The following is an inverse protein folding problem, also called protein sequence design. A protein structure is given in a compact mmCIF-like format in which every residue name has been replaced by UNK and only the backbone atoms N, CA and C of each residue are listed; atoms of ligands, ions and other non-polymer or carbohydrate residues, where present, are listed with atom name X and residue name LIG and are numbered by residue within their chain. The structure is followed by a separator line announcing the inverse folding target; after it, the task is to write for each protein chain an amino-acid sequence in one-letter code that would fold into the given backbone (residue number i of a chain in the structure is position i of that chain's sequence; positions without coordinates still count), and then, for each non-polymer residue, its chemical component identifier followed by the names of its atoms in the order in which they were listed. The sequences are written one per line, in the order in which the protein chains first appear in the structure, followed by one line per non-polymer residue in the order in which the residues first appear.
data_IF_142834904650
#
_entry.id   IF_142834904650
#
_cell.length_a   1.000
_cell.length_b   1.000
_cell.length_c   1.000
_cell.angle_alpha   90.00
_cell.angle_beta   90.00
_cell.angle_gamma   90.00
#
_symmetry.space_group_name_H-M   'P 1'
#
loop_
_entity.id
_entity.type
_entity.pdbx_description
1 polymer ?
#
# COMPACT_ATOMS: atom_id res chain seq x y z
N UNK A 1 31.45 -2.04 -24.44
CA UNK A 1 29.79 -2.40 -24.32
C UNK A 1 29.77 -0.44 -23.89
N UNK A 2 28.49 0.16 -24.51
CA UNK A 2 28.17 1.24 -24.19
C UNK A 2 27.17 1.16 -22.72
N UNK A 3 27.94 2.46 -21.87
CA UNK A 3 27.24 2.49 -20.93
C UNK A 3 25.67 3.00 -21.01
N UNK A 4 25.32 2.71 -20.86
CA UNK A 4 23.23 3.19 -21.01
C UNK A 4 23.52 4.44 -19.81
N UNK A 5 22.89 5.51 -19.82
CA UNK A 5 23.16 6.74 -19.02
C UNK A 5 22.19 6.51 -18.10
N UNK A 6 22.65 6.51 -16.70
CA UNK A 6 22.16 6.39 -15.25
C UNK A 6 20.82 7.40 -15.49
N UNK A 7 19.53 7.29 -16.13
CA UNK A 7 18.59 7.98 -16.33
C UNK A 7 17.94 8.88 -14.91
N UNK A 8 18.08 10.01 -14.66
CA UNK A 8 18.11 10.60 -13.74
C UNK A 8 16.69 11.58 -14.07
N UNK A 9 15.78 10.84 -13.30
CA UNK A 9 14.23 11.15 -13.78
C UNK A 9 13.62 12.59 -12.24
N UNK A 10 14.87 12.51 -11.48
CA UNK A 10 14.38 13.81 -10.51
C UNK A 10 15.05 15.34 -12.10
N UNK A 11 16.14 15.06 -12.41
CA UNK A 11 16.77 16.06 -13.63
C UNK A 11 15.47 16.14 -14.65
N UNK A 12 14.46 15.18 -15.58
CA UNK A 12 13.88 15.22 -16.19
C UNK A 12 12.51 15.72 -15.45
N UNK A 13 11.87 15.62 -14.03
CA UNK A 13 10.82 16.49 -13.65
C UNK A 13 11.08 17.75 -13.01
N UNK A 14 12.64 17.93 -12.78
CA UNK A 14 12.62 19.59 -12.76
C UNK A 14 13.05 20.33 -14.07
N UNK A 15 13.74 19.80 -15.31
CA UNK A 15 12.86 20.11 -16.53
C UNK A 15 11.88 20.21 -17.33
N UNK A 16 11.17 19.24 -16.79
CA UNK A 16 9.83 19.27 -17.12
C UNK A 16 9.29 20.65 -16.17
N UNK A 17 9.37 20.94 -15.36
CA UNK A 17 8.78 22.05 -14.37
C UNK A 17 9.28 23.26 -14.61
N UNK A 18 10.66 23.37 -14.82
CA UNK A 18 11.00 24.72 -15.71
C UNK A 18 10.07 25.16 -17.13
N UNK A 19 10.03 23.94 -18.19
CA UNK A 19 9.27 24.30 -19.49
C UNK A 19 8.25 24.48 -18.90
N UNK A 20 7.29 24.18 -18.00
CA UNK A 20 6.15 24.23 -17.90
C UNK A 20 5.75 25.67 -17.24
N UNK A 21 6.50 26.79 -17.24
CA UNK A 21 6.40 28.07 -15.98
C UNK A 21 5.84 29.08 -16.60
N UNK A 22 4.81 29.60 -16.69
CA UNK A 22 4.47 30.52 -17.45
C UNK A 22 3.49 30.01 -18.74
N UNK A 23 3.10 28.86 -18.84
CA UNK A 23 2.89 27.75 -19.67
C UNK A 23 1.01 27.97 -19.51
N UNK A 24 -0.01 28.41 -20.32
CA UNK A 24 -0.92 28.75 -20.34
C UNK A 24 -2.05 28.27 -21.04
N UNK A 25 -1.33 27.43 -22.22
CA UNK A 25 -2.20 26.19 -23.36
C UNK A 25 -1.80 24.89 -22.76
N UNK A 26 -3.61 24.25 -22.82
CA UNK A 26 -3.72 23.09 -22.44
C UNK A 26 -2.96 22.22 -23.20
N UNK A 27 -2.75 22.42 -24.36
CA UNK A 27 -1.83 21.36 -25.64
C UNK A 27 -0.89 21.93 -25.88
N UNK A 28 0.02 22.98 -25.09
CA UNK A 28 1.32 22.69 -25.19
C UNK A 28 1.41 22.02 -23.57
N UNK A 29 0.91 22.24 -23.06
CA UNK A 29 0.75 21.66 -21.08
C UNK A 29 1.05 19.76 -21.56
N UNK A 30 0.00 19.35 -22.31
CA UNK A 30 -0.10 18.46 -22.17
C UNK A 30 0.93 17.48 -23.37
N UNK A 31 1.36 17.96 -24.25
CA UNK A 31 2.73 18.20 -24.78
C UNK A 31 3.42 17.63 -24.44
N UNK A 32 4.22 18.64 -23.65
CA UNK A 32 5.53 18.91 -22.57
C UNK A 32 5.47 17.57 -21.74
N UNK A 33 4.16 17.08 -20.89
CA UNK A 33 3.66 16.37 -19.80
C UNK A 33 4.05 14.56 -20.81
N UNK A 34 3.74 14.55 -22.54
CA UNK A 34 3.46 13.52 -23.02
C UNK A 34 4.91 13.04 -23.61
N UNK A 35 6.07 14.28 -23.68
CA UNK A 35 7.20 14.06 -24.22
C UNK A 35 8.01 13.48 -22.62
N UNK A 36 7.75 13.81 -21.69
CA UNK A 36 8.21 13.73 -20.68
C UNK A 36 7.80 11.67 -20.17
N UNK A 37 6.95 11.85 -20.42
CA UNK A 37 6.55 10.52 -20.53
C UNK A 37 7.21 9.13 -21.65
N UNK A 38 7.28 9.61 -22.61
CA UNK A 38 7.92 9.02 -24.01
C UNK A 38 9.28 8.63 -23.45
N UNK A 39 9.97 9.89 -23.16
CA UNK A 39 11.26 9.49 -22.94
C UNK A 39 12.06 8.62 -21.58
N UNK A 40 10.55 8.22 -20.71
CA UNK A 40 10.46 6.97 -19.82
C UNK A 40 10.24 5.50 -20.69
N UNK A 41 9.07 5.85 -21.24
CA UNK A 41 8.94 4.49 -22.38
C UNK A 41 10.21 3.99 -23.37
N UNK A 42 11.22 5.01 -23.91
CA UNK A 42 12.11 4.86 -24.67
C UNK A 42 13.21 4.29 -23.84
N UNK A 43 13.29 4.37 -22.56
CA UNK A 43 14.09 3.92 -21.41
C UNK A 43 14.07 2.32 -21.24
N UNK A 44 12.92 1.77 -21.53
CA UNK A 44 12.54 0.54 -21.41
C UNK A 44 12.25 0.05 -20.48
N UNK A 45 12.09 0.93 -18.89
CA UNK A 45 11.84 1.09 -17.67
C UNK A 45 10.33 1.09 -17.24
N UNK A 46 9.64 0.14 -16.24
CA UNK A 46 8.66 0.23 -15.44
C UNK A 46 8.43 1.98 -15.03
N UNK A 47 7.06 2.49 -15.74
CA UNK A 47 6.72 3.40 -15.60
C UNK A 47 6.23 4.26 -14.18
N UNK A 48 6.42 3.13 -13.21
CA UNK A 48 6.02 3.96 -11.66
C UNK A 48 6.54 4.42 -11.29
N UNK A 49 8.08 4.36 -11.18
CA UNK A 49 8.92 5.18 -10.30
C UNK A 49 9.52 6.00 -10.75
N UNK A 50 9.72 6.12 -12.08
CA UNK A 50 9.90 7.28 -13.16
C UNK A 50 8.97 8.73 -12.60
N UNK A 51 7.99 7.91 -12.85
CA UNK A 51 6.60 9.10 -13.07
C UNK A 51 6.28 9.67 -11.50
N UNK A 52 6.45 8.45 -10.69
CA UNK A 52 6.46 9.09 -9.05
C UNK A 52 7.30 10.02 -8.45
N UNK A 53 8.76 9.99 -9.62
CA UNK A 53 9.83 11.16 -9.31
C UNK A 53 9.56 12.41 -10.05
N UNK A 54 8.65 11.95 -11.67
CA UNK A 54 8.61 13.56 -12.24
C UNK A 54 7.50 14.20 -11.63
N UNK A 55 6.26 13.51 -11.26
CA UNK A 55 5.60 14.11 -10.62
C UNK A 55 5.37 14.97 -9.33
N UNK A 56 6.58 14.03 -8.47
CA UNK A 56 6.88 15.12 -7.27
C UNK A 56 7.82 16.55 -7.52
N UNK A 57 8.55 16.49 -8.55
CA UNK A 57 9.14 17.66 -9.03
C UNK A 57 8.16 18.88 -9.52
N UNK A 58 7.48 18.48 -10.06
CA UNK A 58 6.02 19.23 -10.37
C UNK A 58 4.91 19.54 -9.52
N UNK A 59 5.12 18.64 -8.37
CA UNK A 59 4.40 18.88 -7.53
C UNK A 59 4.72 19.76 -6.33
N UNK A 60 6.30 19.76 -6.29
CA UNK A 60 6.92 20.92 -5.74
C UNK A 60 7.31 22.41 -6.28
N UNK A 61 7.08 22.38 -7.58
CA UNK A 61 7.01 23.73 -8.11
C UNK A 61 5.55 24.17 -8.46
N UNK A 62 4.46 23.19 -8.26
CA UNK A 62 3.52 23.78 -9.10
C UNK A 62 2.44 22.78 -8.06
N UNK A 63 2.41 22.88 -6.41
CA UNK A 63 1.44 22.26 -5.74
C UNK A 63 0.16 22.06 -5.61
N UNK A 64 -0.61 20.78 -5.52
CA UNK A 64 -2.40 20.91 -5.31
C UNK A 64 -2.22 20.62 -3.56
N UNK A 65 -3.61 21.54 -3.59
CA UNK A 65 -3.67 22.17 -2.24
C UNK A 65 -3.88 21.51 -0.84
N UNK A 66 -2.81 21.61 0.07
CA UNK A 66 -2.86 21.52 1.56
C UNK A 66 -3.81 22.65 2.33
N UNK A 67 -4.56 21.96 3.00
CA UNK A 67 -5.22 22.69 3.89
C UNK A 67 -5.05 23.99 4.92
N UNK A 68 -4.41 25.06 4.19
CA UNK A 68 -3.90 25.90 4.83
C UNK A 68 -4.32 27.65 3.98
N UNK A 69 -4.87 28.31 5.45
CA UNK A 69 -5.43 29.16 4.67
C UNK A 69 -4.78 30.52 3.49
N UNK A 70 -2.93 30.29 3.63
CA UNK A 70 -2.24 31.33 2.19
C UNK A 70 -1.77 30.27 1.62
N UNK A 71 -2.69 31.10 0.43
CA UNK A 71 -2.06 30.33 -0.79
C UNK A 71 -0.47 30.74 -1.49
N UNK A 72 0.14 29.69 -1.82
CA UNK A 72 1.14 30.29 -2.57
C UNK A 72 1.32 31.04 -3.27
N UNK A 73 2.34 32.13 -3.72
CA UNK A 73 2.30 33.18 -4.25
C UNK A 73 2.59 31.98 -5.99
N UNK A 74 1.68 32.27 -7.18
CA UNK A 74 1.00 31.51 -8.25
C UNK A 74 0.44 30.95 -8.51
N UNK A 75 -0.43 30.64 -7.24
CA UNK A 75 -1.43 29.30 -7.20
C UNK A 75 -3.07 29.66 -7.78
N UNK A 76 -3.16 29.34 -8.88
CA UNK A 76 -4.62 30.01 -9.39
C UNK A 76 -5.29 29.00 -10.12
N UNK A 77 -6.25 28.24 -9.69
CA UNK A 77 -7.43 28.01 -10.29
C UNK A 77 -8.41 28.93 -9.30
N UNK A 78 -9.29 29.77 -9.88
CA UNK A 78 -10.66 30.80 -9.53
C UNK A 78 -10.97 31.59 -10.66
N UNK A 79 -12.05 31.31 -11.04
CA UNK A 79 -13.12 32.10 -12.39
C UNK A 79 -13.90 33.59 -11.72
N UNK A 80 -12.69 33.46 -10.83
CA UNK A 80 -13.50 34.70 -9.37
C UNK A 80 -12.23 35.65 -8.91
N UNK A 81 -12.08 37.14 -10.02
CA UNK A 81 -11.21 37.87 -9.79
C UNK A 81 -10.50 38.53 -10.53
N UNK A 82 -10.93 39.73 -10.67
CA UNK A 82 -10.44 40.87 -11.81
C UNK A 82 -8.58 40.83 -11.35
N UNK A 83 -7.93 40.67 -12.52
CA UNK A 83 -6.66 40.52 -12.55
C UNK A 83 -5.86 39.92 -12.26
N UNK A 84 -6.51 38.52 -12.37
CA UNK A 84 -5.18 36.98 -12.27
C UNK A 84 -5.47 36.85 -13.10
N UNK A 85 -4.24 36.17 -13.80
CA UNK A 85 -3.40 35.13 -14.77
C UNK A 85 -3.91 33.87 -14.32
N UNK A 86 -4.50 33.16 -15.43
CA UNK A 86 -5.01 31.90 -15.43
C UNK A 86 -3.78 30.87 -15.41
N UNK A 87 -3.64 29.97 -14.56
CA UNK A 87 -2.05 29.14 -14.31
C UNK A 87 -2.65 27.45 -14.53
N UNK A 88 -2.13 27.11 -15.46
CA UNK A 88 -3.03 25.43 -16.11
C UNK A 88 -1.66 24.73 -15.69
N UNK A 89 -0.54 25.26 -15.30
CA UNK A 89 1.00 24.22 -15.24
C UNK A 89 0.65 23.12 -14.27
N UNK A 90 -0.52 23.09 -13.31
CA UNK A 90 -0.95 22.02 -12.69
C UNK A 90 -1.48 20.77 -13.07
N UNK A 91 -2.04 21.14 -14.85
CA UNK A 91 -2.44 20.10 -15.69
C UNK A 91 -1.47 18.90 -15.93
N UNK A 92 -0.13 19.31 -15.95
CA UNK A 92 0.57 18.48 -16.00
C UNK A 92 0.65 17.07 -15.51
N UNK A 93 0.06 17.23 -13.99
CA UNK A 93 -0.02 15.93 -13.16
C UNK A 93 -1.63 15.36 -13.55
N UNK A 94 -2.01 15.84 -14.35
CA UNK A 94 -3.50 15.11 -14.99
C UNK A 94 -3.11 14.20 -16.08
N UNK A 95 -1.77 14.50 -16.91
CA UNK A 95 -1.36 13.73 -17.98
C UNK A 95 0.04 12.93 -17.56
N UNK A 96 0.56 13.15 -16.56
CA UNK A 96 1.46 12.70 -15.96
C UNK A 96 1.14 11.14 -15.10
N UNK A 97 0.14 10.11 -15.97
CA UNK A 97 -0.48 8.96 -15.71
C UNK A 97 0.18 7.64 -16.64
N UNK A 98 -0.05 6.64 -15.94
CA UNK A 98 0.24 5.58 -16.77
C UNK A 98 -1.29 5.23 -17.47
N UNK A 99 -2.18 5.56 -17.48
CA UNK A 99 -3.16 5.58 -18.40
C UNK A 99 -3.73 6.30 -18.96
N UNK A 100 -3.54 5.95 -20.88
CA UNK A 100 -3.45 6.32 -21.77
C UNK A 100 -4.75 6.89 -22.15
N UNK A 101 -5.81 6.64 -22.23
CA UNK A 101 -6.79 6.90 -22.42
C UNK A 101 -7.64 8.84 -22.02
N UNK A 102 -6.59 8.68 -20.19
CA UNK A 102 -6.84 9.78 -19.73
C UNK A 102 -5.99 10.85 -20.35
N UNK A 103 -4.96 10.21 -20.95
CA UNK A 103 -3.88 11.38 -21.77
C UNK A 103 -4.54 12.05 -23.06
N UNK A 104 -5.56 11.43 -23.17
CA UNK A 104 -6.63 12.11 -24.75
C UNK A 104 -7.48 12.90 -24.12
N UNK A 105 -7.61 12.91 -23.06
CA UNK A 105 -9.05 13.99 -22.22
C UNK A 105 -8.47 15.06 -22.24
N UNK A 106 -9.07 16.48 -22.59
CA UNK A 106 -8.85 17.80 -23.09
C UNK A 106 -9.60 18.51 -22.75
N UNK A 107 -9.88 19.45 -22.27
CA UNK A 107 -11.05 20.70 -21.11
C UNK A 107 -11.35 20.01 -20.21
N UNK A 108 -11.87 21.15 -19.58
CA UNK A 108 -12.59 20.46 -18.35
C UNK A 108 -13.87 19.47 -18.30
N UNK A 109 -14.80 20.00 -19.29
CA UNK A 109 -15.72 19.20 -19.43
C UNK A 109 -15.93 18.16 -19.75
N UNK A 110 -14.62 17.79 -20.73
CA UNK A 110 -14.66 16.52 -21.42
C UNK A 110 -13.97 15.41 -19.69
N UNK A 111 -12.80 16.46 -18.88
CA UNK A 111 -12.22 15.79 -18.10
C UNK A 111 -13.69 15.29 -16.81
N UNK A 112 -14.40 16.09 -16.67
CA UNK A 112 -16.04 15.97 -15.79
C UNK A 112 -16.71 14.29 -16.28
N UNK A 113 -16.76 14.57 -17.60
CA UNK A 113 -17.41 13.98 -18.79
C UNK A 113 -16.48 12.07 -18.33
N UNK A 114 -15.04 12.26 -18.33
CA UNK A 114 -14.23 11.33 -18.65
C UNK A 114 -14.35 10.47 -17.16
N UNK A 115 -14.47 11.46 -15.61
CA UNK A 115 -14.80 10.52 -14.10
C UNK A 115 -16.38 10.31 -14.11
N UNK A 116 -17.25 11.01 -14.90
CA UNK A 116 -18.78 10.32 -14.80
C UNK A 116 -18.78 9.23 -15.65
N UNK A 117 -18.09 8.74 -16.99
CA UNK A 117 -18.11 7.94 -18.03
C UNK A 117 -17.18 6.72 -17.66
N UNK A 118 -16.63 6.93 -16.82
CA UNK A 118 -15.41 5.21 -16.30
C UNK A 118 -16.15 4.82 -16.04
N UNK A 119 -16.17 3.15 -16.03
CA UNK A 119 -17.20 2.10 -15.81
C UNK A 119 -17.33 2.23 -14.12
N UNK A 120 -18.90 2.23 -14.03
CA UNK A 120 -19.22 2.12 -12.47
C UNK A 120 -19.04 0.36 -11.91
N UNK A 121 -17.75 0.23 -11.48
CA UNK A 121 -17.51 -0.97 -11.03
C UNK A 121 -18.56 -2.11 -10.73
N UNK A 122 -19.20 -2.91 -11.55
CA UNK A 122 -20.26 -3.54 -11.75
C UNK A 122 -21.35 -3.61 -12.97
N UNK A 123 -20.99 -2.97 -13.67
CA UNK A 123 -21.52 -2.58 -15.12
C UNK A 123 -21.10 -3.25 -16.28
N UNK A 124 -21.59 -4.59 -16.51
CA UNK A 124 -21.19 -5.45 -17.92
C UNK A 124 -21.61 -4.34 -19.01
N UNK A 125 -21.17 -3.87 -20.13
CA UNK A 125 -20.81 -3.27 -21.43
C UNK A 125 -21.60 -4.39 -22.01
N UNK A 126 -22.87 -4.06 -22.41
CA UNK A 126 -23.74 -4.70 -23.36
C UNK A 126 -22.99 -4.64 -25.06
N UNK A 127 -22.15 -5.37 -25.49
CA UNK A 127 -21.84 -5.46 -26.52
C UNK A 127 -22.91 -6.10 -27.76
N UNK A 128 -23.61 -5.00 -28.24
CA UNK A 128 -24.92 -5.28 -29.30
C UNK A 128 -24.38 -5.88 -30.38
N UNK A 129 -24.18 -7.36 -30.75
CA UNK A 129 -24.44 -8.00 -32.29
C UNK A 129 -25.18 -9.05 -32.60
N UNK A 130 -26.10 -9.10 -33.11
CA UNK A 130 -27.17 -10.04 -33.96
C UNK A 130 -27.02 -10.92 -34.66
N UNK A 131 -26.99 -12.36 -34.27
CA UNK A 131 -27.64 -13.27 -34.94
C UNK A 131 -27.40 -14.63 -34.56
N UNK A 132 -28.70 -15.10 -34.33
CA UNK A 132 -29.21 -16.45 -34.86
C UNK A 132 -28.38 -17.68 -34.72
N UNK A 133 -28.75 -18.73 -33.80
CA UNK A 133 -29.06 -20.16 -33.91
C UNK A 133 -29.49 -20.59 -35.30
N UNK A 134 -29.23 -21.93 -35.74
CA UNK A 134 -29.59 -23.30 -34.74
C UNK A 134 -28.92 -24.40 -34.52
N UNK A 135 -28.73 -25.32 -33.44
CA UNK A 135 -28.85 -26.56 -33.44
C UNK A 135 -27.59 -27.62 -33.98
N UNK A 136 -27.43 -28.79 -33.28
CA UNK A 136 -27.68 -29.88 -32.44
C UNK A 136 -26.79 -30.57 -31.74
N UNK A 137 -26.92 -31.83 -30.88
CA UNK A 137 -27.52 -32.83 -30.83
C UNK A 137 -27.93 -33.14 -28.89
N UNK A 138 -27.86 -33.93 -28.59
CA UNK A 138 -27.64 -35.37 -27.23
C UNK A 138 -26.54 -36.20 -26.93
N UNK A 139 -26.25 -36.46 -25.96
CA UNK A 139 -26.28 -37.66 -25.69
C UNK A 139 -25.96 -37.39 -23.96
N UNK A 140 -26.58 -38.99 -23.33
CA UNK A 140 -27.19 -38.95 -21.89
C UNK A 140 -26.41 -38.71 -20.44
N UNK A 141 -27.42 -39.05 -19.41
CA UNK A 141 -27.43 -39.22 -18.13
C UNK A 141 -26.90 -40.52 -17.71
N UNK A 142 -25.74 -40.51 -16.35
CA UNK A 142 -26.93 -40.28 -15.41
C UNK A 142 -26.20 -39.60 -14.11
N UNK A 143 -26.44 -39.20 -12.57
CA UNK A 143 -28.14 -39.45 -12.25
C UNK A 143 -28.10 -39.19 -10.88
N UNK A 144 -28.35 -37.87 -10.30
CA UNK A 144 -28.76 -37.38 -8.90
C UNK A 144 -27.53 -37.94 -7.85
N UNK A 145 -26.74 -36.42 -7.29
CA UNK A 145 -26.81 -36.19 -6.12
C UNK A 145 -27.57 -34.74 -6.09
N UNK A 146 -28.64 -35.00 -5.16
CA UNK A 146 -29.46 -33.90 -4.52
C UNK A 146 -28.88 -32.91 -3.51
N UNK A 147 -27.70 -32.28 -3.93
CA UNK A 147 -27.84 -31.20 -2.89
C UNK A 147 -28.74 -30.09 -2.84
N UNK A 148 -29.18 -29.31 -2.05
CA UNK A 148 -30.42 -28.55 -1.62
C UNK A 148 -29.65 -27.48 -2.25
N UNK A 149 -29.83 -27.25 -3.33
CA UNK A 149 -29.83 -25.72 -3.86
C UNK A 149 -30.20 -24.35 -2.84
N UNK A 150 -29.65 -23.89 -1.83
CA UNK A 150 -30.49 -23.01 -1.46
C UNK A 150 -30.88 -21.78 -2.51
N UNK A 151 -32.18 -21.89 -2.60
CA UNK A 151 -32.02 -20.79 -3.95
C UNK A 151 -31.87 -19.64 -3.04
N UNK A 152 -31.80 -18.33 -3.97
CA UNK A 152 -31.25 -16.88 -2.85
C UNK A 152 -31.68 -15.89 -2.17
N UNK A 153 -33.34 -16.41 -2.28
CA UNK A 153 -34.32 -15.73 -1.82
C UNK A 153 -34.63 -16.91 -0.34
N UNK A 154 -34.02 -17.96 -0.45
CA UNK A 154 -33.90 -18.82 1.56
C UNK A 154 -33.04 -18.03 2.07
N UNK A 155 -31.63 -17.30 1.92
CA UNK A 155 -30.80 -16.48 2.06
C UNK A 155 -31.41 -15.15 2.58
N UNK A 156 -31.66 -14.85 1.56
CA UNK A 156 -31.91 -13.08 1.60
C UNK A 156 -32.45 -12.66 2.82
N UNK A 157 -33.97 -13.81 3.33
CA UNK A 157 -34.80 -12.95 4.10
C UNK A 157 -34.52 -13.48 5.77
N UNK A 158 -33.90 -14.61 5.57
CA UNK A 158 -33.16 -15.73 6.68
C UNK A 158 -31.71 -15.44 7.68
N UNK A 159 -31.04 -14.67 6.77
CA UNK A 159 -29.39 -14.32 7.17
C UNK A 159 -29.36 -13.12 7.66
N UNK A 160 -30.15 -11.83 6.94
CA UNK A 160 -30.01 -10.68 8.15
C UNK A 160 -30.38 -10.63 9.37
N UNK A 161 -31.67 -11.05 9.10
CA UNK A 161 -32.68 -10.39 10.61
C UNK A 161 -31.83 -11.50 11.79
N UNK A 162 -30.99 -12.57 11.62
CA UNK A 162 -30.47 -13.57 12.56
C UNK A 162 -28.97 -13.30 12.49
N UNK A 163 -28.40 -12.14 12.33
CA UNK A 163 -27.10 -11.88 11.98
C UNK A 163 -26.85 -10.32 12.91
N UNK A 164 -28.25 -10.09 13.60
CA UNK A 164 -28.24 -9.19 14.65
C UNK A 164 -26.94 -7.75 14.51
N UNK A 165 -26.94 -7.32 13.29
CA UNK A 165 -25.56 -6.04 12.65
C UNK A 165 -26.18 -4.84 13.61
N UNK A 166 -25.20 -4.19 13.97
CA UNK A 166 -25.63 -2.82 14.53
C UNK A 166 -25.85 -2.05 13.19
N UNK A 167 -25.95 -0.97 13.58
CA UNK A 167 -26.83 0.17 12.65
C UNK A 167 -25.52 0.93 12.19
N UNK A 168 -24.19 0.68 12.43
CA UNK A 168 -22.53 1.40 11.84
C UNK A 168 -22.43 0.10 10.25
N UNK A 169 -23.25 -0.97 10.72
CA UNK A 169 -22.56 -2.01 9.90
C UNK A 169 -23.41 -2.00 9.17
N UNK A 170 -24.70 -1.66 9.43
CA UNK A 170 -25.98 -1.68 8.20
C UNK A 170 -25.77 -0.81 7.00
N UNK A 171 -25.20 0.52 7.79
CA UNK A 171 -24.78 1.71 6.94
C UNK A 171 -23.46 1.58 6.00
N UNK A 172 -22.41 0.96 6.36
CA UNK A 172 -21.41 0.56 5.48
C UNK A 172 -21.71 -0.80 4.51
N UNK A 173 -23.05 -1.63 4.70
CA UNK A 173 -23.11 -2.77 4.09
C UNK A 173 -24.15 -2.20 2.70
N UNK A 174 -25.19 -1.03 3.45
CA UNK A 174 -26.27 -0.56 2.14
C UNK A 174 -25.40 0.17 1.58
N UNK A 175 -24.43 1.14 1.74
CA UNK A 175 -23.10 1.81 0.68
C UNK A 175 -22.72 0.83 -0.02
N UNK A 176 -22.06 -0.20 0.55
CA UNK A 176 -21.61 -1.08 -0.49
C UNK A 176 -22.22 -1.91 -1.22
N UNK A 177 -23.76 -2.42 -0.89
CA UNK A 177 -24.97 -2.99 -1.49
C UNK A 177 -25.02 -1.78 -3.27
N UNK A 178 -25.21 -0.29 -2.87
CA UNK A 178 -25.35 0.91 -3.61
C UNK A 178 -24.49 1.02 -4.40
N UNK A 179 -22.86 1.09 -3.86
CA UNK A 179 -21.58 1.26 -5.19
C UNK A 179 -21.41 -0.09 -5.53
N UNK A 180 -21.71 -1.14 -5.07
CA UNK A 180 -21.04 -2.63 -6.15
C UNK A 180 -21.92 -2.80 -6.84
N UNK A 181 -23.80 -2.53 -6.84
CA UNK A 181 -24.70 -2.64 -7.47
C UNK A 181 -24.96 -4.66 -7.78
N UNK A 182 -24.31 -4.94 -6.67
CA UNK A 182 -24.85 -6.37 -6.51
C UNK A 182 -26.18 -6.76 -5.26
N UNK A 183 -27.04 -7.42 -5.79
CA UNK A 183 -28.12 -7.91 -4.69
C UNK A 183 -26.89 -8.59 -3.55
N UNK A 184 -28.02 -8.25 -2.68
CA UNK A 184 -27.36 -8.46 -1.29
C UNK A 184 -26.80 -10.47 -0.91
N UNK A 185 -27.38 -11.22 -1.71
CA UNK A 185 -26.81 -12.59 -1.64
C UNK A 185 -25.33 -12.59 -2.47
N UNK A 186 -25.75 -12.02 -3.50
CA UNK A 186 -24.30 -11.81 -4.37
C UNK A 186 -23.26 -11.70 -3.71
N UNK A 187 -23.75 -10.16 -2.81
CA UNK A 187 -22.21 -9.38 -2.33
C UNK A 187 -22.07 -10.04 -1.56
N UNK A 188 -22.90 -10.70 -0.35
CA UNK A 188 -22.54 -11.76 0.44
C UNK A 188 -21.89 -13.17 0.16
N UNK A 189 -22.29 -13.78 -0.49
CA UNK A 189 -21.22 -14.96 -1.52
C UNK A 189 -20.30 -14.50 -1.91
N UNK A 190 -19.94 -13.48 -2.72
CA UNK A 190 -18.49 -12.91 -3.13
C UNK A 190 -17.92 -11.99 -1.97
N UNK A 191 -18.19 -11.73 -1.04
CA UNK A 191 -17.18 -11.29 0.28
C UNK A 191 -16.65 -12.56 1.27
N UNK A 192 -17.92 -13.14 1.36
CA UNK A 192 -17.69 -14.57 2.04
C UNK A 192 -16.15 -15.48 1.51
N UNK A 193 -16.53 -15.66 0.26
CA UNK A 193 -15.91 -16.25 -0.38
C UNK A 193 -14.27 -15.69 -1.19
N UNK A 194 -14.00 -14.21 -1.23
CA UNK A 194 -13.07 -13.92 -1.19
C UNK A 194 -12.30 -13.59 0.36
N UNK A 195 -13.01 -13.61 1.17
CA UNK A 195 -12.74 -13.52 2.59
C UNK A 195 -11.40 -15.11 2.53
N UNK A 196 -12.74 -16.24 2.86
CA UNK A 196 -12.45 -17.19 2.90
C UNK A 196 -11.10 -17.75 1.48
N UNK A 197 -10.95 -16.99 0.48
CA UNK A 197 -9.85 -17.49 -0.11
C UNK A 197 -8.70 -17.04 0.25
N UNK A 198 -8.72 -15.71 1.45
CA UNK A 198 -7.81 -15.19 1.39
C UNK A 198 -7.20 -15.70 2.91
N UNK A 199 -7.99 -16.07 3.70
CA UNK A 199 -7.96 -16.78 4.73
C UNK A 199 -6.90 -17.87 4.54
N UNK A 200 -7.84 -18.70 4.03
CA UNK A 200 -6.80 -20.32 3.43
C UNK A 200 -5.70 -20.28 2.86
N UNK A 201 -5.40 -19.02 1.97
CA UNK A 201 -4.25 -18.63 1.36
C UNK A 201 -3.32 -18.14 2.23
N UNK A 202 -3.35 -17.89 3.30
CA UNK A 202 -2.85 -17.40 4.60
C UNK A 202 -2.61 -19.01 5.38
N UNK A 203 -3.17 -19.69 5.84
CA UNK A 203 -3.50 -20.94 6.37
C UNK A 203 -2.07 -21.55 5.41
N UNK A 204 -2.65 -21.83 4.63
CA UNK A 204 -1.47 -22.83 2.96
C UNK A 204 -0.12 -22.24 3.55
N UNK A 205 -0.08 -20.85 3.31
CA UNK A 205 1.43 -20.10 3.47
C UNK A 205 2.19 -20.47 4.66
N UNK A 206 1.17 -20.53 5.84
CA UNK A 206 1.90 -20.83 6.53
C UNK A 206 2.40 -22.09 7.05
N UNK A 207 1.57 -23.14 6.49
CA UNK A 207 1.41 -24.70 5.93
C UNK A 207 2.91 -24.98 5.46
N UNK A 208 3.09 -24.45 4.06
CA UNK A 208 4.15 -24.82 3.45
C UNK A 208 5.62 -23.98 3.81
N UNK A 209 5.73 -22.89 4.04
CA UNK A 209 7.03 -22.38 4.90
C UNK A 209 7.17 -22.25 5.81
N UNK A 210 7.73 -23.12 7.09
CA UNK A 210 8.71 -22.88 7.91
C UNK A 210 9.15 -21.62 8.14
N UNK A 211 8.69 -20.64 8.30
CA UNK A 211 9.94 -19.88 8.51
C UNK A 211 10.66 -19.11 9.60
N UNK A 212 10.94 -20.68 10.44
CA UNK A 212 11.92 -20.66 11.41
C UNK A 212 13.02 -21.28 10.67
N UNK A 213 12.98 -21.72 9.74
CA UNK A 213 14.10 -22.54 8.59
C UNK A 213 14.47 -21.70 7.46
N UNK A 214 13.90 -20.26 7.44
CA UNK A 214 14.50 -19.34 6.88
C UNK A 214 15.09 -18.51 6.83
N UNK A 215 16.51 -18.28 6.55
CA UNK A 215 17.27 -17.63 7.29
C UNK A 215 17.01 -15.74 7.29
N UNK A 216 17.71 -14.92 8.56
CA UNK A 216 17.14 -13.94 8.78
C UNK A 216 17.82 -12.97 6.99
N UNK A 217 18.65 -13.46 6.88
CA UNK A 217 18.89 -12.32 5.36
C UNK A 217 17.98 -12.45 4.74
N UNK A 218 17.37 -13.45 3.90
CA UNK A 218 16.59 -14.13 3.28
C UNK A 218 14.96 -13.20 3.64
N UNK A 219 14.37 -13.71 4.90
CA UNK A 219 13.44 -12.90 5.60
C UNK A 219 13.40 -11.29 5.39
N UNK A 220 14.65 -10.93 5.62
CA UNK A 220 14.96 -9.23 6.17
C UNK A 220 14.87 -8.95 4.64
N UNK A 221 15.47 -9.36 3.53
CA UNK A 221 15.83 -8.39 2.15
C UNK A 221 14.65 -9.64 1.06
N UNK A 222 14.10 -10.74 1.21
CA UNK A 222 13.50 -10.73 -0.20
C UNK A 222 12.44 -10.92 -0.21
N UNK A 223 12.18 -9.88 -1.31
CA UNK A 223 10.56 -9.37 -1.66
C UNK A 223 9.41 -10.72 -1.57
N UNK A 224 9.59 -12.14 -1.65
CA UNK A 224 8.54 -12.84 -1.23
C UNK A 224 8.07 -12.96 -0.12
N UNK A 225 9.14 -12.88 1.14
CA UNK A 225 8.60 -12.67 1.78
C UNK A 225 7.73 -11.35 2.80
N UNK A 226 7.96 -10.43 1.77
CA UNK A 226 7.86 -8.50 2.29
C UNK A 226 5.95 -9.07 2.91
N UNK A 227 5.59 -9.66 1.89
CA UNK A 227 4.08 -9.75 2.77
C UNK A 227 3.68 -11.25 2.97
N UNK A 228 4.27 -11.97 3.36
CA UNK A 228 4.17 -13.25 4.18
C UNK A 228 3.68 -13.59 5.54
N UNK A 229 2.50 -14.07 5.80
CA UNK A 229 2.31 -14.07 7.10
C UNK A 229 2.54 -14.56 7.74
N UNK A 230 2.99 -14.23 9.23
CA UNK A 230 4.02 -14.47 9.80
C UNK A 230 5.08 -14.02 10.39
N UNK A 231 5.69 -13.33 9.32
CA UNK A 231 7.39 -13.09 8.28
C UNK A 231 7.44 -11.72 9.46
N UNK A 232 6.19 -10.91 9.98
CA UNK A 232 6.68 -9.79 11.17
C UNK A 232 6.90 -10.65 12.50
N UNK A 233 6.30 -11.37 12.72
CA UNK A 233 6.64 -11.82 14.08
C UNK A 233 7.83 -12.71 14.27
N UNK A 234 7.85 -13.35 13.36
CA UNK A 234 9.07 -14.56 13.47
C UNK A 234 10.37 -13.37 13.25
N UNK A 235 10.10 -11.93 12.51
CA UNK A 235 11.68 -11.12 12.16
C UNK A 235 11.47 -10.51 13.81
N UNK A 236 10.48 -10.13 14.59
CA UNK A 236 10.16 -9.91 15.82
C UNK A 236 10.92 -10.72 17.05
N UNK A 237 10.80 -11.57 16.82
CA UNK A 237 10.87 -12.73 17.49
C UNK A 237 12.75 -12.85 17.38
N UNK A 238 13.33 -12.71 16.19
CA UNK A 238 14.94 -12.84 15.90
C UNK A 238 15.40 -11.19 16.07
N UNK A 239 14.73 -10.71 16.03
CA UNK A 239 15.06 -9.25 16.61
C UNK A 239 15.12 -9.06 18.43
N UNK A 240 14.26 -9.77 18.69
CA UNK A 240 14.29 -9.82 20.49
C UNK A 240 15.29 -10.55 20.93
N UNK A 241 15.60 -11.54 20.23
CA UNK A 241 17.00 -12.22 20.37
C UNK A 241 17.66 -11.94 20.29
N UNK A 242 18.52 -10.76 18.99
CA UNK A 242 19.25 -10.11 18.98
C UNK A 242 19.78 -9.25 19.92
N UNK A 243 18.59 -8.76 19.80
CA UNK A 243 19.19 -7.48 21.33
C UNK A 243 19.51 -7.75 22.35
N UNK A 244 18.93 -9.27 22.94
CA UNK A 244 19.08 -10.11 24.00
C UNK A 244 20.67 -10.53 23.90
N UNK A 245 21.18 -11.30 22.99
CA UNK A 245 22.43 -11.12 22.94
C UNK A 245 23.64 -10.31 22.46
N UNK A 246 23.42 -8.98 21.78
CA UNK A 246 24.31 -8.14 21.61
C UNK A 246 24.11 -7.28 23.03
N UNK A 247 23.02 -6.93 24.33
CA UNK A 247 23.04 -6.35 25.24
C UNK A 247 23.94 -7.80 26.82
N UNK A 248 24.19 -8.84 26.05
CA UNK A 248 24.59 -9.86 27.57
C UNK A 248 26.04 -10.17 26.56
N UNK A 249 26.41 -10.07 25.41
CA UNK A 249 27.82 -10.69 24.94
C UNK A 249 28.69 -9.53 24.43
N UNK A 250 27.97 -8.60 23.61
CA UNK A 250 28.39 -7.54 22.90
C UNK A 250 29.04 -6.06 23.58
N UNK A 251 27.45 -5.90 24.28
CA UNK A 251 27.70 -4.20 25.17
C UNK A 251 27.97 -4.71 26.34
N UNK A 252 29.58 -4.15 26.09
CA UNK A 252 30.39 -3.72 27.62
C UNK A 252 30.64 -2.90 28.43
N UNK A 253 29.67 -2.08 28.29
CA UNK A 253 29.48 -0.82 29.25
C UNK A 253 27.36 -0.55 29.33
N UNK A 254 27.02 -0.11 30.08
CA UNK A 254 25.65 0.27 30.18
C UNK A 254 25.24 1.29 29.04
N UNK A 255 25.55 1.76 28.98
CA UNK A 255 25.04 2.95 27.59
C UNK A 255 25.38 2.04 26.35
N UNK A 256 26.08 1.22 26.42
CA UNK A 256 25.95 0.69 24.88
C UNK A 256 24.84 -0.63 24.89
N UNK A 257 24.33 -0.87 25.93
CA UNK A 257 22.93 -1.50 25.61
C UNK A 257 21.16 -1.14 25.40
N UNK A 258 20.53 -1.77 24.48
CA UNK A 258 19.58 -1.02 24.25
C UNK A 258 18.35 -1.71 24.88
N UNK A 259 17.03 -0.85 25.13
CA UNK A 259 15.84 -1.45 25.71
C UNK A 259 15.58 -2.07 24.55
N UNK A 260 14.50 -3.37 24.76
CA UNK A 260 13.82 -3.96 23.68
C UNK A 260 12.42 -2.59 23.73
N UNK A 261 12.32 -2.09 22.55
CA UNK A 261 10.42 -1.34 22.18
C UNK A 261 9.97 -1.38 21.06
N UNK A 262 9.12 -0.99 21.11
CA UNK A 262 8.22 -1.38 19.92
C UNK A 262 8.84 -0.64 18.49
N UNK A 263 9.75 0.88 18.87
CA UNK A 263 10.51 1.48 17.74
C UNK A 263 11.51 0.61 17.10
N UNK A 264 12.34 0.29 18.42
CA UNK A 264 13.32 -0.37 18.59
C UNK A 264 13.21 -1.31 17.01
N UNK A 265 12.09 -2.53 17.28
CA UNK A 265 12.10 -3.37 16.71
C UNK A 265 11.19 -3.25 15.24
N UNK A 266 10.32 -1.82 15.30
CA UNK A 266 10.31 -1.84 13.84
C UNK A 266 11.22 -1.18 13.56
N UNK A 267 12.45 -0.72 13.29
CA UNK A 267 13.62 0.22 12.86
C UNK A 267 14.32 -1.31 12.36
N UNK A 268 14.65 -2.47 12.95
CA UNK A 268 15.26 -3.37 13.17
C UNK A 268 14.88 -4.31 11.90
N UNK A 269 13.38 -4.77 11.95
CA UNK A 269 12.56 -5.43 11.27
C UNK A 269 12.34 -5.14 10.23
N UNK A 270 12.28 -3.49 9.60
CA UNK A 270 11.41 -3.10 9.02
C UNK A 270 10.00 -2.89 8.54
N UNK A 271 9.25 -3.87 9.80
CA UNK A 271 8.04 -4.28 10.05
C UNK A 271 6.79 -2.92 10.38
N UNK A 272 5.76 -2.84 10.23
CA UNK A 272 4.79 -1.75 10.45
C UNK A 272 4.32 -1.91 11.91
N UNK A 273 5.29 -0.32 13.07
CA UNK A 273 4.59 -0.37 14.18
C UNK A 273 3.21 -1.43 14.94
N UNK A 274 2.46 -1.56 14.20
CA UNK A 274 0.96 -1.95 14.80
C UNK A 274 1.23 -3.18 15.04
N UNK A 275 1.68 -3.60 13.82
CA UNK A 275 2.20 -4.92 13.37
C UNK A 275 3.01 -5.82 14.56
N UNK A 276 4.27 -5.04 14.79
CA UNK A 276 5.16 -5.29 16.02
C UNK A 276 4.98 -5.50 17.36
N UNK A 277 3.81 -4.18 17.43
CA UNK A 277 2.75 -4.33 18.92
C UNK A 277 2.07 -5.77 19.37
N UNK A 278 1.63 -5.85 18.06
CA UNK A 278 0.86 -7.51 18.25
C UNK A 278 1.77 -8.29 18.66
N UNK A 279 2.79 -8.36 17.66
CA UNK A 279 3.98 -9.55 17.97
C UNK A 279 4.44 -9.16 18.95
N UNK A 280 5.02 -8.27 19.83
CA UNK A 280 5.91 -8.12 21.25
C UNK A 280 4.93 -8.81 22.51
N UNK A 281 3.14 -8.26 22.02
CA UNK A 281 2.36 -8.86 22.93
C UNK A 281 2.79 -10.31 23.27
N UNK A 282 3.22 -11.48 22.47
CA UNK A 282 3.19 -12.57 22.49
C UNK A 282 4.40 -12.49 23.37
N UNK A 283 5.77 -12.12 23.39
CA UNK A 283 6.83 -11.90 23.89
C UNK A 283 6.86 -11.56 25.12
N UNK A 284 5.82 -10.99 25.65
CA UNK A 284 5.84 -9.50 26.49
C UNK A 284 7.15 -10.80 27.80
N UNK A 285 6.38 -11.70 28.52
CA UNK A 285 7.29 -12.00 30.11
C UNK A 285 8.81 -12.16 29.37
N UNK A 286 9.18 -12.35 28.23
CA UNK A 286 10.23 -12.59 28.20
C UNK A 286 10.87 -11.01 27.49
N UNK A 287 10.26 -10.40 27.17
CA UNK A 287 10.74 -9.03 27.15
C UNK A 287 10.77 -7.91 28.58
N UNK A 288 9.87 -8.71 29.39
CA UNK A 288 10.28 -8.10 30.25
C UNK A 288 10.78 -8.65 31.66
N UNK A 289 10.94 -10.31 31.26
CA UNK A 289 12.54 -10.52 32.06
C UNK A 289 13.37 -10.15 31.64
N UNK A 290 14.04 -10.26 30.30
CA UNK A 290 15.82 -8.96 30.17
C UNK A 290 15.15 -7.80 30.47
N UNK A 291 14.71 -7.05 30.60
CA UNK A 291 14.70 -5.85 31.05
C UNK A 291 14.87 -5.97 32.80
N UNK A 292 14.40 -6.67 33.64
CA UNK A 292 15.22 -6.86 34.64
C UNK A 292 15.55 -7.26 35.00
N UNK A 293 17.03 -7.40 34.01
CA UNK A 293 18.69 -8.23 34.26
C UNK A 293 19.36 -6.86 34.14
N UNK A 294 18.77 -5.39 34.10
CA UNK A 294 19.55 -4.24 34.19
C UNK A 294 18.78 -3.01 33.89
N UNK A 295 19.37 -3.18 35.90
CA UNK A 295 18.62 -1.62 36.07
C UNK A 295 18.74 0.15 36.00
N UNK A 296 20.23 -0.33 34.75
CA UNK A 296 20.16 0.74 33.89
C UNK A 296 19.10 1.36 33.22
N UNK A 297 17.95 0.83 32.84
CA UNK A 297 16.88 1.01 31.66
C UNK A 297 15.82 1.37 32.64
N UNK A 298 15.60 1.53 33.65
CA UNK A 298 14.50 1.70 34.68
C UNK A 298 14.65 3.42 35.32
N UNK A 299 13.52 4.06 35.68
CA UNK A 299 13.82 5.25 36.52
C UNK A 299 13.70 5.12 37.57
N UNK A 300 13.68 5.82 38.64
CA UNK A 300 13.49 5.81 40.01
C UNK A 300 12.22 5.52 40.26
N UNK A 301 11.02 5.29 39.61
CA UNK A 301 9.59 5.20 39.74
C UNK A 301 9.04 3.55 39.11
N UNK A 302 10.17 2.68 38.76
CA UNK A 302 10.67 1.45 37.87
C UNK A 302 9.96 1.89 36.69
N UNK A 303 9.60 2.95 36.16
CA UNK A 303 9.46 2.95 34.57
C UNK A 303 10.43 2.72 33.50
N UNK A 304 10.23 2.76 32.22
CA UNK A 304 11.30 2.21 31.50
C UNK A 304 11.80 3.57 30.76
N UNK A 305 12.92 3.89 30.81
CA UNK A 305 13.66 5.18 30.25
C UNK A 305 13.22 5.37 28.62
N UNK A 306 12.36 6.05 28.70
CA UNK A 306 11.93 6.66 27.33
C UNK A 306 13.03 6.90 25.98
N UNK A 307 14.18 7.62 26.77
CA UNK A 307 15.23 8.56 26.03
C UNK A 307 16.25 7.09 26.13
N UNK A 308 16.62 6.21 26.51
CA UNK A 308 17.62 4.81 26.60
C UNK A 308 18.25 4.70 25.33
N UNK A 309 17.45 4.63 24.59
CA UNK A 309 18.05 4.56 23.12
C UNK A 309 18.21 5.55 22.56
N UNK A 310 18.51 6.70 22.71
CA UNK A 310 19.11 7.56 21.65
C UNK A 310 20.28 7.99 22.09
N UNK A 311 20.82 7.13 21.34
CA UNK A 311 22.24 7.46 21.29
C UNK A 311 22.41 8.42 20.10
N UNK A 312 23.25 9.67 20.38
CA UNK A 312 23.74 10.54 19.59
C UNK A 312 25.12 9.98 18.27
N UNK A 313 24.53 10.26 17.32
CA UNK A 313 25.27 9.55 16.17
C UNK A 313 25.44 7.80 15.32
N UNK A 314 24.50 7.45 16.36
CA UNK A 314 24.68 5.83 15.89
C UNK A 314 23.80 5.28 15.76
N UNK A 315 23.19 4.41 14.33
CA UNK A 315 21.82 3.69 13.89
C UNK A 315 22.03 3.24 14.55
N UNK A 316 20.96 1.98 14.67
CA UNK A 316 20.77 0.77 15.69
C UNK A 316 20.65 -0.50 14.97
N UNK A 317 21.10 -0.10 13.12
CA UNK A 317 21.00 -1.32 12.19
C UNK A 317 22.85 -1.35 12.04
N UNK A 318 23.29 -0.25 12.57
CA UNK A 318 25.11 -0.56 12.54
C UNK A 318 25.46 -1.37 13.77
N UNK A 319 24.79 -1.50 14.98
CA UNK A 319 24.90 -1.84 16.21
C UNK A 319 24.63 -2.76 16.25
N UNK A 320 23.05 -3.45 15.67
CA UNK A 320 22.49 -4.85 15.97
C UNK A 320 22.28 -5.47 14.23
N UNK A 321 23.14 -5.96 14.02
CA UNK A 321 23.43 -6.67 12.86
C UNK A 321 22.37 -8.11 12.62
N UNK A 322 21.23 -8.20 12.44
CA UNK A 322 20.26 -9.01 12.93
C UNK A 322 20.47 -10.28 12.19
N UNK A 323 21.30 -10.45 10.92
CA UNK A 323 21.76 -11.50 10.12
C UNK A 323 22.78 -11.92 10.55
N UNK A 324 24.11 -11.48 11.44
CA UNK A 324 25.44 -11.65 12.09
C UNK A 324 24.65 -12.46 13.37
N UNK A 325 23.93 -11.67 14.17
CA UNK A 325 23.71 -12.27 15.70
C UNK A 325 22.41 -12.95 15.69
N UNK A 326 21.99 -13.24 14.72
CA UNK A 326 20.42 -14.18 14.37
C UNK A 326 20.47 -15.00 12.91
N UNK A 327 21.24 -16.05 12.67
CA UNK A 327 21.49 -16.11 11.07
C UNK A 327 20.94 -17.03 10.85
N UNK A 328 19.80 -17.92 11.78
CA UNK A 328 19.50 -18.88 11.16
C UNK A 328 19.43 -19.77 10.02
N UNK A 329 20.60 -20.66 9.93
CA UNK A 329 21.05 -21.44 8.98
C UNK A 329 20.14 -22.46 8.38
#
# INVERSE_FOLDING_TARGET
MTDKPKNDWVKLGEKLAQKLDGVIDEAEIRTLAIDAINQVIEAGITLKRPLTQIRKEVEARFPTMPTTEVKPDGYYFTNTGQGRVERFEHLALWYLTQNTDRRNVTGDDARKQYWQGLPKFGKETETSETSQKPTQKATEKPTKTNQPTLTTKMLETAVIDALELDEETKEILDLALTHSGLDLAEFMQKAIKTYANTITGKIRRLEEDSLENISTSELLTNPKYSTYPGRAEEMVRRAIQAIKIYNSEVATEAKQRWIITQSLLSELTGSRGSVVQSAMQKYRDDIDSHHQKYPEFFNEDGTLKQYFNRKRGVEIRDEIDLVKLVPNE
#
